data_IF_552146552863
#
_entry.id   IF_552146552863
#
_cell.length_a   1.000
_cell.length_b   1.000
_cell.length_c   1.000
_cell.angle_alpha   90.00
_cell.angle_beta   90.00
_cell.angle_gamma   90.00
#
_symmetry.space_group_name_H-M   'P 1'
#
loop_
_entity.id
_entity.type
_entity.pdbx_description
1 polymer ?
#
# COMPACT_ATOMS: atom_id res chain seq x y z
N UNK A 1 -7.66 21.32 6.88
CA UNK A 1 -8.64 21.25 7.01
C UNK A 1 -9.81 20.86 5.56
N UNK A 2 -9.94 22.30 5.03
CA UNK A 2 -10.60 22.33 4.05
C UNK A 2 -10.55 21.85 2.34
N UNK A 3 -9.48 21.87 2.22
CA UNK A 3 -9.10 21.41 0.59
C UNK A 3 -8.97 20.40 0.34
N UNK A 4 -8.43 18.96 1.46
CA UNK A 4 -8.84 17.33 0.91
C UNK A 4 -10.34 17.36 1.71
N UNK A 5 -10.75 17.98 2.47
CA UNK A 5 -13.05 17.75 2.45
C UNK A 5 -13.13 18.08 0.81
N UNK A 6 -12.96 19.19 0.65
CA UNK A 6 -13.65 19.92 -0.39
C UNK A 6 -13.43 19.42 -1.89
N UNK A 7 -11.42 18.58 -2.02
CA UNK A 7 -11.48 17.89 -2.95
C UNK A 7 -12.37 16.32 -3.32
N UNK A 8 -12.17 16.07 -1.79
CA UNK A 8 -13.20 14.54 -1.70
C UNK A 8 -14.69 14.57 -2.12
N UNK A 9 -15.53 16.12 -1.50
CA UNK A 9 -16.64 16.31 -1.58
C UNK A 9 -16.97 16.98 -3.73
N UNK A 10 -15.93 17.34 -3.71
CA UNK A 10 -15.95 17.56 -5.46
C UNK A 10 -15.54 16.63 -6.35
N UNK A 11 -14.50 15.54 -5.90
CA UNK A 11 -13.95 14.30 -6.70
C UNK A 11 -14.69 13.05 -6.39
N UNK A 12 -15.26 12.62 -5.37
CA UNK A 12 -15.79 11.59 -4.74
C UNK A 12 -17.33 12.25 -4.13
N UNK A 13 -18.55 12.65 -4.72
CA UNK A 13 -19.86 12.93 -4.24
C UNK A 13 -20.04 11.30 -3.77
N UNK A 14 -20.83 11.20 -2.60
CA UNK A 14 -21.09 10.57 -1.93
C UNK A 14 -20.26 8.92 -1.89
N UNK A 15 -18.93 9.10 -2.32
CA UNK A 15 -18.31 7.88 -1.91
C UNK A 15 -17.29 8.00 -1.23
N UNK A 16 -17.55 8.41 -0.05
CA UNK A 16 -16.58 8.79 1.36
C UNK A 16 -17.12 7.67 2.09
N UNK A 17 -16.56 6.34 1.40
CA UNK A 17 -16.65 4.84 1.79
C UNK A 17 -15.05 4.15 2.52
N UNK A 18 -15.09 4.06 3.64
CA UNK A 18 -14.75 3.22 3.71
C UNK A 18 -15.21 2.20 4.61
N UNK A 19 -15.08 1.01 4.20
CA UNK A 19 -15.75 -0.37 4.50
C UNK A 19 -15.04 -1.07 4.95
N UNK A 20 -14.78 -2.16 5.71
CA UNK A 20 -14.29 -3.51 6.13
C UNK A 20 -15.06 -4.50 5.15
N UNK A 21 -14.30 -5.05 4.34
CA UNK A 21 -14.81 -5.90 3.32
C UNK A 21 -15.17 -7.46 4.39
N UNK A 22 -13.19 -7.62 4.77
CA UNK A 22 -12.78 -8.93 5.16
C UNK A 22 -11.59 -8.99 5.67
N UNK A 23 -11.21 -9.59 6.86
CA UNK A 23 -9.92 -9.49 7.66
C UNK A 23 -10.03 -11.25 8.55
N UNK A 24 -8.54 -11.07 8.78
CA UNK A 24 -8.01 -12.85 8.77
C UNK A 24 -6.95 -12.07 10.10
N UNK A 25 -7.04 -12.63 11.12
CA UNK A 25 -6.30 -12.69 12.21
C UNK A 25 -5.20 -14.12 12.57
N UNK A 26 -4.09 -13.66 13.04
CA UNK A 26 -3.37 -15.13 13.69
C UNK A 26 -3.72 -15.60 14.77
N UNK A 27 -4.08 -17.39 14.70
CA UNK A 27 -3.91 -17.57 15.90
C UNK A 27 -3.38 -17.44 16.90
N UNK A 28 -3.43 -16.52 18.01
CA UNK A 28 -2.43 -16.30 19.09
C UNK A 28 -2.09 -14.71 19.41
N UNK A 29 -2.04 -13.96 20.29
CA UNK A 29 -2.04 -12.65 20.46
C UNK A 29 -0.78 -12.21 19.92
N UNK A 30 0.01 -12.19 19.29
CA UNK A 30 1.07 -11.76 19.07
C UNK A 30 0.94 -11.71 17.34
N UNK A 31 0.43 -12.75 16.97
CA UNK A 31 0.11 -12.78 15.34
C UNK A 31 -1.28 -11.52 14.65
N UNK A 32 -0.83 -10.19 14.71
CA UNK A 32 -1.51 -9.04 13.71
C UNK A 32 -2.47 -9.50 12.89
N UNK A 33 -3.48 -8.62 12.84
CA UNK A 33 -4.14 -9.30 11.21
C UNK A 33 -3.85 -8.65 9.65
N UNK A 34 -4.71 -9.39 8.67
CA UNK A 34 -4.36 -8.59 7.83
C UNK A 34 -6.06 -8.48 7.36
N UNK A 35 -6.36 -7.32 6.74
CA UNK A 35 -7.39 -6.83 6.37
C UNK A 35 -7.74 -6.06 4.85
N UNK A 36 -8.84 -6.30 4.17
CA UNK A 36 -9.32 -5.39 3.28
C UNK A 36 -10.17 -4.94 3.35
N UNK A 37 -10.21 -3.30 3.02
CA UNK A 37 -11.05 -2.35 3.10
C UNK A 37 -11.53 -2.02 1.67
N UNK A 38 -12.73 -1.52 1.58
CA UNK A 38 -12.41 -1.02 0.24
C UNK A 38 -12.58 0.77 0.51
N UNK A 39 -11.52 1.70 0.09
CA UNK A 39 -11.57 3.00 0.05
C UNK A 39 -11.49 3.98 -1.10
N UNK A 40 -12.20 5.25 -0.69
CA UNK A 40 -12.15 5.99 -1.91
C UNK A 40 -10.86 6.22 -2.58
N UNK A 41 -9.85 6.84 -1.34
CA UNK A 41 -8.71 7.06 -1.46
C UNK A 41 -7.83 6.64 -0.37
N UNK A 42 -6.42 5.70 -0.31
CA UNK A 42 -6.26 5.29 0.88
C UNK A 42 -5.35 6.41 1.54
N UNK A 43 -4.79 7.34 0.69
CA UNK A 43 -4.41 8.66 1.50
C UNK A 43 -5.27 9.43 2.52
N UNK A 44 -6.45 9.70 1.55
CA UNK A 44 -7.33 10.25 2.31
C UNK A 44 -8.45 10.09 2.91
N UNK A 45 -8.50 8.95 3.05
CA UNK A 45 -9.61 8.07 3.44
C UNK A 45 -9.21 6.78 4.10
N UNK A 46 -8.23 6.84 4.94
CA UNK A 46 -7.66 5.69 5.49
C UNK A 46 -8.55 4.18 5.92
N UNK A 47 -8.10 3.18 5.61
CA UNK A 47 -8.73 2.07 5.80
C UNK A 47 -9.02 2.07 7.28
N UNK A 48 -10.25 1.93 7.69
CA UNK A 48 -10.74 1.25 9.22
C UNK A 48 -10.86 2.99 9.67
N UNK A 49 -10.43 4.19 8.86
CA UNK A 49 -11.11 5.44 9.46
C UNK A 49 -9.68 6.65 9.83
N UNK A 50 -9.94 7.36 10.03
CA UNK A 50 -9.33 8.53 10.33
C UNK A 50 -8.37 8.28 11.64
N UNK A 51 -7.23 8.66 11.97
CA UNK A 51 -6.22 8.26 12.95
C UNK A 51 -6.60 6.54 13.78
N UNK A 52 -7.16 5.46 12.54
CA UNK A 52 -6.89 4.16 13.14
C UNK A 52 -6.03 3.86 12.49
N UNK A 53 -4.73 4.34 11.81
CA UNK A 53 -3.26 3.60 11.11
C UNK A 53 -2.60 4.21 11.78
N UNK A 54 -1.44 3.52 12.36
CA UNK A 54 0.12 4.41 12.85
C UNK A 54 0.30 5.21 11.32
N UNK A 55 0.47 4.35 10.70
CA UNK A 55 1.12 4.55 9.20
C UNK A 55 0.69 4.35 8.28
N UNK A 56 1.08 4.68 7.04
CA UNK A 56 0.63 4.48 5.74
C UNK A 56 1.87 4.39 5.38
N UNK A 57 1.97 3.05 4.32
CA UNK A 57 2.48 2.78 3.40
C UNK A 57 2.19 3.66 2.01
N UNK A 58 3.85 4.49 1.45
CA UNK A 58 3.72 5.05 0.45
C UNK A 58 4.71 4.39 -0.19
N UNK A 59 4.11 4.01 -1.51
CA UNK A 59 4.95 3.34 -3.03
C UNK A 59 5.63 4.42 -3.49
N UNK A 60 6.61 4.56 -2.66
CA UNK A 60 7.48 5.99 -2.61
C UNK A 60 8.84 5.23 -4.55
N UNK A 61 9.51 6.24 -5.06
CA UNK A 61 10.66 6.02 -5.87
C UNK A 61 11.72 6.39 -5.41
N UNK A 62 13.25 5.61 -5.59
CA UNK A 62 14.70 5.77 -5.27
C UNK A 62 15.30 7.19 -4.41
N UNK A 63 14.35 8.15 -5.37
CA UNK A 63 14.97 9.54 -4.88
C UNK A 63 13.92 10.17 -3.65
N UNK A 64 13.26 9.14 -3.20
CA UNK A 64 12.04 9.58 -1.96
C UNK A 64 11.58 11.20 -2.65
N UNK A 65 11.29 11.63 -4.09
CA UNK A 65 11.30 12.86 -4.14
C UNK A 65 9.73 13.19 -4.72
N UNK A 66 8.75 11.80 -4.53
CA UNK A 66 7.69 12.20 -4.23
C UNK A 66 7.67 12.32 -5.98
N UNK A 67 6.11 11.84 -6.90
CA UNK A 67 5.95 11.96 -8.22
C UNK A 67 6.59 13.15 -8.73
N UNK A 68 7.93 12.37 -9.33
CA UNK A 68 8.18 13.89 -10.29
C UNK A 68 8.63 13.38 -11.48
N UNK A 69 7.78 12.20 -12.25
CA UNK A 69 7.40 11.87 -13.16
C UNK A 69 6.56 12.46 -13.70
N UNK A 70 6.93 12.89 -14.87
CA UNK A 70 5.77 13.09 -15.90
C UNK A 70 5.11 12.26 -16.60
N UNK A 71 4.00 12.86 -16.54
CA UNK A 71 2.96 11.16 -16.98
C UNK A 71 3.88 10.95 -18.55
N UNK A 72 4.82 11.63 -18.98
CA UNK A 72 5.81 11.32 -20.39
C UNK A 72 6.72 10.25 -20.05
N UNK A 73 7.32 10.32 -18.81
CA UNK A 73 8.37 9.67 -18.53
C UNK A 73 7.57 8.43 -17.59
N UNK A 74 6.76 8.23 -17.02
CA UNK A 74 5.92 7.31 -16.80
C UNK A 74 5.45 6.18 -17.80
N UNK A 75 5.01 6.92 -18.25
CA UNK A 75 4.70 6.34 -19.96
C UNK A 75 6.16 5.81 -20.58
N UNK A 76 6.79 6.01 -20.95
CA UNK A 76 8.29 6.17 -21.43
C UNK A 76 8.54 4.40 -20.56
N UNK A 77 8.71 4.86 -19.51
CA UNK A 77 9.13 3.62 -18.25
C UNK A 77 8.15 2.46 -18.42
N UNK A 78 6.78 2.83 -18.65
CA UNK A 78 6.26 1.43 -18.77
C UNK A 78 5.46 0.96 -20.12
N UNK A 79 5.61 1.80 -21.34
CA UNK A 79 5.45 1.09 -22.85
C UNK A 79 6.54 1.41 -23.58
N UNK A 80 7.77 2.42 -23.37
CA UNK A 80 8.32 2.71 -24.34
C UNK A 80 8.25 3.75 -25.58
N UNK A 81 7.47 3.86 -25.87
CA UNK A 81 6.55 4.30 -27.12
C UNK A 81 5.53 5.27 -26.13
N UNK A 82 5.92 6.97 -26.53
CA UNK A 82 5.00 7.73 -25.78
C UNK A 82 3.69 7.94 -26.33
N UNK A 83 3.13 7.41 -27.39
CA UNK A 83 1.55 7.09 -28.14
C UNK A 83 0.80 6.08 -28.02
N UNK A 84 1.31 5.07 -28.04
CA UNK A 84 0.29 3.65 -27.81
C UNK A 84 0.24 3.29 -26.25
N UNK A 85 -1.67 3.65 -26.13
CA UNK A 85 -1.74 2.79 -24.74
C UNK A 85 -2.34 4.11 -23.75
N UNK A 86 -1.84 5.46 -23.88
CA UNK A 86 -2.01 6.56 -23.02
C UNK A 86 -3.14 6.60 -22.41
N UNK A 87 -4.49 6.17 -22.46
CA UNK A 87 -5.79 6.35 -22.07
C UNK A 87 -6.18 5.03 -21.86
N UNK A 88 -5.35 4.23 -21.64
CA UNK A 88 -5.97 2.33 -20.81
C UNK A 88 -6.14 2.86 -19.33
N UNK A 89 -7.47 2.41 -18.92
CA UNK A 89 -8.14 2.31 -17.40
C UNK A 89 -6.86 1.69 -16.77
N UNK A 90 -6.18 1.07 -16.96
CA UNK A 90 -5.13 0.21 -16.36
C UNK A 90 -3.79 0.88 -16.27
N UNK A 91 -3.63 2.06 -16.93
CA UNK A 91 -2.34 3.16 -17.15
C UNK A 91 -2.40 4.45 -16.86
N UNK A 92 -3.56 5.01 -16.93
CA UNK A 92 -3.86 6.53 -16.77
C UNK A 92 -2.81 6.85 -15.55
N UNK A 93 -2.03 7.68 -15.34
CA UNK A 93 -1.07 7.86 -13.91
C UNK A 93 -0.62 9.39 -14.21
N UNK A 94 -1.68 10.43 -13.96
CA UNK A 94 -0.58 11.79 -13.19
C UNK A 94 -0.39 11.56 -12.06
N UNK A 95 0.23 12.65 -11.47
CA UNK A 95 1.00 12.67 -10.28
C UNK A 95 0.07 12.77 -9.06
N UNK A 96 -1.27 13.41 -9.18
CA UNK A 96 -2.19 13.61 -8.28
C UNK A 96 -3.44 12.39 -8.33
N UNK A 97 -3.22 11.53 -9.17
CA UNK A 97 -3.39 9.88 -8.93
C UNK A 97 -2.71 8.84 -8.29
N UNK A 98 -1.64 9.28 -8.23
CA UNK A 98 -0.96 8.10 -7.04
C UNK A 98 -0.70 8.50 -5.80
N UNK A 99 -0.56 7.45 -5.20
CA UNK A 99 -0.61 7.54 -3.54
C UNK A 99 0.64 8.46 -3.39
N UNK A 100 2.14 8.34 -4.03
CA UNK A 100 3.04 8.90 -3.62
C UNK A 100 2.89 10.04 -4.40
N UNK A 101 2.41 10.51 -5.26
CA UNK A 101 2.22 12.24 -5.48
C UNK A 101 1.46 12.82 -4.50
N UNK A 102 0.30 12.43 -4.30
CA UNK A 102 -0.66 12.35 -3.16
C UNK A 102 -0.38 12.90 -1.78
N UNK A 103 0.62 11.81 -1.14
CA UNK A 103 1.22 11.59 -0.37
C UNK A 103 2.43 13.33 -0.41
N UNK A 104 2.71 13.65 -1.28
CA UNK A 104 3.60 14.28 -1.51
C UNK A 104 3.44 15.91 -1.29
N UNK A 105 1.87 16.10 -2.40
CA UNK A 105 0.79 17.17 -2.32
C UNK A 105 0.42 17.31 -0.76
N UNK A 106 0.34 16.22 0.36
CA UNK A 106 -0.26 16.91 1.42
C UNK A 106 0.77 16.76 2.56
N UNK A 107 1.67 16.41 2.25
CA UNK A 107 2.81 16.45 2.98
C UNK A 107 3.64 17.35 3.03
N UNK A 108 3.28 18.22 1.91
CA UNK A 108 4.02 19.49 1.48
C UNK A 108 5.53 19.78 1.54
N UNK A 109 6.09 21.14 1.95
CA UNK A 109 7.19 21.31 2.10
C UNK A 109 8.01 20.61 2.76
N UNK A 110 7.45 20.54 3.85
CA UNK A 110 7.96 19.58 5.58
C UNK A 110 8.49 18.75 5.08
N UNK A 111 7.42 17.75 4.51
CA UNK A 111 7.72 16.58 4.22
C UNK A 111 8.81 16.39 3.22
N UNK A 112 9.13 16.92 1.90
CA UNK A 112 10.13 17.23 0.82
C UNK A 112 11.76 17.22 1.91
N UNK A 113 11.58 18.26 2.82
CA UNK A 113 12.71 18.94 3.71
C UNK A 113 13.15 17.37 4.24
N UNK A 114 12.53 16.58 4.85
CA UNK A 114 12.61 15.28 5.45
C UNK A 114 13.30 14.45 4.55
N UNK A 115 12.32 14.18 3.34
CA UNK A 115 12.69 12.98 2.29
C UNK A 115 14.11 13.47 1.83
N UNK A 116 14.69 14.75 1.41
CA UNK A 116 15.56 15.14 0.57
C UNK A 116 16.93 14.82 2.08
N UNK A 117 17.00 15.20 3.72
CA UNK A 117 17.71 14.78 4.03
C UNK A 117 18.41 13.11 4.68
N UNK A 118 17.25 12.17 3.96
CA UNK A 118 17.36 10.83 3.78
C UNK A 118 19.05 10.81 3.39
N UNK A 119 19.56 9.48 3.73
CA UNK A 119 21.36 9.67 3.31
C UNK A 119 21.08 8.82 2.00
N UNK A 120 21.75 9.42 0.94
CA UNK A 120 21.69 8.63 -0.74
C UNK A 120 23.21 8.02 -0.43
N UNK A 121 22.84 6.76 -1.01
CA UNK A 121 23.95 6.20 -1.51
C UNK A 121 24.90 6.71 -2.87
N UNK A 122 25.42 6.34 -3.31
CA UNK A 122 26.51 6.33 -4.45
C UNK A 122 26.04 6.76 -5.81
N UNK A 123 24.70 6.49 -5.89
CA UNK A 123 23.70 6.43 -6.95
C UNK A 123 22.78 7.99 -6.94
N UNK A 124 22.69 8.13 -5.57
CA UNK A 124 22.01 9.19 -5.47
C UNK A 124 20.48 8.83 -4.95
N UNK A 125 20.18 7.29 -4.75
CA UNK A 125 19.53 6.75 -4.28
C UNK A 125 19.05 6.75 -2.49
N UNK A 126 18.03 7.29 -1.87
CA UNK A 126 17.55 7.56 -0.87
C UNK A 126 17.17 6.32 -0.26
N UNK A 127 16.54 5.42 -0.86
CA UNK A 127 15.56 3.91 -0.50
C UNK A 127 15.88 3.14 -2.15
N UNK A 128 16.64 1.97 -1.76
CA UNK A 128 16.77 1.30 -3.13
C UNK A 128 15.20 -0.06 -3.61
N UNK A 129 15.21 0.31 -4.92
CA UNK A 129 13.80 -1.13 -4.95
C UNK A 129 14.21 -2.11 -4.03
N UNK A 130 13.29 -2.98 -3.40
CA UNK A 130 12.80 -3.82 -2.48
C UNK A 130 12.83 -3.09 -1.02
N UNK A 131 13.05 -1.98 -0.98
CA UNK A 131 13.37 -1.82 0.69
C UNK A 131 12.55 -0.87 1.13
N UNK A 132 12.04 -0.19 2.24
CA UNK A 132 11.45 0.87 2.80
C UNK A 132 12.39 1.44 3.64
N UNK A 133 11.68 2.75 3.66
CA UNK A 133 12.36 4.19 5.16
C UNK A 133 11.00 4.64 5.57
N UNK A 134 11.49 4.53 6.81
CA UNK A 134 9.90 5.57 8.20
C UNK A 134 10.38 6.95 8.17
N UNK A 135 9.12 7.69 7.92
CA UNK A 135 9.51 9.21 8.04
C UNK A 135 7.97 9.41 8.58
N UNK A 136 8.69 10.86 9.81
CA UNK A 136 6.97 11.24 10.65
C UNK A 136 5.69 11.69 9.29
N UNK A 137 4.54 11.35 9.81
CA UNK A 137 3.58 11.73 8.64
C UNK A 137 4.21 13.41 8.86
N UNK A 138 3.50 14.62 7.94
CA UNK A 138 4.07 16.09 8.25
C UNK A 138 3.15 16.79 7.65
N UNK A 139 2.61 17.76 7.87
CA UNK A 139 1.25 18.95 7.10
C UNK A 139 -0.14 18.16 7.67
N UNK A 140 -0.56 18.23 6.34
CA UNK A 140 -2.04 17.58 6.22
C UNK A 140 -2.43 16.32 6.49
N UNK A 141 -1.36 15.37 6.74
CA UNK A 141 -1.17 13.89 6.65
C UNK A 141 -0.87 13.40 7.88
N UNK A 142 -0.74 14.31 8.85
CA UNK A 142 -0.76 14.13 9.80
C UNK A 142 -1.58 14.03 10.94
N UNK A 143 -2.75 14.61 10.37
CA UNK A 143 -4.01 14.66 10.69
C UNK A 143 -4.58 13.20 10.78
N UNK A 144 -4.16 12.45 9.75
CA UNK A 144 -4.72 10.65 9.27
C UNK A 144 -3.55 9.74 9.65
N UNK A 145 -2.72 10.04 10.13
CA UNK A 145 -1.24 9.20 9.83
C UNK A 145 -0.24 9.90 10.93
N UNK A 146 0.03 8.69 12.01
CA UNK A 146 1.50 9.16 12.73
C UNK A 146 2.44 9.18 11.71
N UNK A 147 3.22 8.00 10.66
CA UNK A 147 4.14 8.18 10.26
C UNK A 147 3.40 7.83 8.64
N UNK A 148 4.97 7.54 8.07
CA UNK A 148 4.99 6.86 6.71
C UNK A 148 5.83 6.13 6.26
N UNK A 149 5.14 5.05 5.40
CA UNK A 149 6.53 3.80 5.64
C UNK A 149 6.43 4.14 3.71
N UNK A 150 7.97 5.02 3.88
CA UNK A 150 8.30 4.95 1.77
C UNK A 150 8.83 3.92 1.41
N UNK A 151 8.05 2.81 1.01
CA UNK A 151 8.54 1.22 0.21
C UNK A 151 8.76 1.93 -1.44
N UNK A 152 9.64 1.40 -1.79
CA UNK A 152 10.22 1.35 -3.20
C UNK A 152 10.01 0.21 -3.85
N UNK A 153 8.85 -0.04 -4.62
CA UNK A 153 8.34 -1.01 -5.57
C UNK A 153 9.26 -1.19 -6.63
N UNK A 154 9.22 -2.34 -7.20
CA UNK A 154 10.15 -2.62 -8.99
C UNK A 154 9.45 -2.09 -10.12
N UNK A 155 9.65 -1.71 -10.88
CA UNK A 155 8.41 -1.66 -11.96
C UNK A 155 8.54 -3.04 -13.00
N UNK A 156 7.56 -3.41 -13.10
CA UNK A 156 7.16 -4.51 -13.80
C UNK A 156 7.87 -4.81 -15.06
N UNK A 157 7.80 -3.75 -16.02
CA UNK A 157 8.32 -3.80 -17.31
C UNK A 157 10.23 -4.16 -17.23
N UNK A 158 10.41 -4.97 -17.75
CA UNK A 158 11.93 -4.99 -18.29
C UNK A 158 12.98 -5.95 -17.49
N UNK A 159 11.55 -6.56 -16.27
CA UNK A 159 12.04 -7.62 -15.21
C UNK A 159 11.17 -8.74 -16.20
N UNK A 160 12.04 -9.68 -15.51
CA UNK A 160 11.43 -11.31 -15.61
C UNK A 160 10.48 -11.75 -14.46
N UNK A 161 8.87 -11.77 -15.08
CA UNK A 161 7.74 -12.11 -13.86
C UNK A 161 7.98 -13.05 -12.51
N UNK A 162 9.09 -13.71 -12.51
CA UNK A 162 9.30 -14.39 -10.83
C UNK A 162 10.03 -13.77 -10.20
N UNK A 163 11.16 -12.73 -10.99
CA UNK A 163 12.50 -11.73 -10.48
C UNK A 163 11.29 -10.54 -9.80
N UNK A 164 10.45 -10.18 -10.92
CA UNK A 164 9.83 -8.85 -10.30
C UNK A 164 8.93 -9.10 -9.14
N UNK A 165 7.86 -10.60 -9.05
CA UNK A 165 7.40 -10.81 -7.90
C UNK A 165 7.88 -10.92 -6.43
N UNK A 166 9.54 -11.81 -6.89
CA UNK A 166 9.89 -11.75 -5.46
C UNK A 166 10.72 -10.22 -5.00
N UNK A 167 11.25 -9.50 -6.07
CA UNK A 167 11.19 -8.12 -5.43
C UNK A 167 10.29 -7.35 -4.68
N UNK A 168 9.04 -7.70 -5.56
CA UNK A 168 7.77 -7.22 -4.91
C UNK A 168 7.54 -7.54 -3.61
N UNK A 169 7.66 -8.65 -3.26
CA UNK A 169 7.47 -9.85 -2.21
C UNK A 169 8.68 -8.86 -0.68
N UNK A 170 10.02 -9.23 -1.49
CA UNK A 170 10.62 -7.78 -0.64
C UNK A 170 10.95 -6.68 0.03
N UNK A 171 9.90 -6.31 -0.94
CA UNK A 171 9.40 -4.83 -0.85
C UNK A 171 8.49 -5.00 0.42
N UNK A 172 7.64 -5.28 -0.21
CA UNK A 172 6.13 -5.72 1.05
C UNK A 172 6.81 -5.92 2.75
N UNK A 173 7.70 -6.93 2.97
CA UNK A 173 8.67 -7.38 4.18
C UNK A 173 9.00 -6.21 4.04
N UNK A 174 10.10 -5.67 3.50
CA UNK A 174 11.13 -5.18 4.43
C UNK A 174 10.46 -3.91 4.54
N UNK A 175 9.13 -3.08 4.05
CA UNK A 175 8.01 -2.14 4.41
C UNK A 175 6.98 -3.00 5.65
N UNK A 176 6.75 -3.70 6.27
CA UNK A 176 6.12 -4.22 7.59
C UNK A 176 7.21 -4.75 8.84
N UNK A 177 8.71 -5.23 7.96
CA UNK A 177 9.74 -4.87 8.88
C UNK A 177 10.11 -3.92 9.47
N UNK A 178 10.03 -3.03 8.70
CA UNK A 178 9.92 -1.49 9.18
C UNK A 178 9.52 -0.48 10.09
N UNK A 179 7.86 -0.52 9.68
CA UNK A 179 7.06 -0.75 10.44
C UNK A 179 7.02 -1.81 11.87
N UNK A 180 7.51 -2.95 11.89
CA UNK A 180 7.62 -3.67 13.15
C UNK A 180 8.43 -2.93 14.39
N UNK A 181 9.75 -2.19 13.40
CA UNK A 181 10.78 -2.12 14.00
C UNK A 181 10.68 -0.45 15.05
N UNK A 182 9.65 -0.08 14.47
CA UNK A 182 9.45 1.49 14.87
C UNK A 182 8.21 1.41 15.38
N UNK A 183 7.93 0.34 16.06
CA UNK A 183 6.56 -0.25 17.27
C UNK A 183 5.10 0.48 16.14
N UNK A 184 4.99 0.42 14.56
CA UNK A 184 3.95 0.64 14.44
C UNK A 184 2.90 -0.35 14.08
N UNK A 185 1.39 -0.59 14.55
CA UNK A 185 1.23 -1.80 15.09
C UNK A 185 -0.13 -1.49 13.85
N UNK A 186 -0.82 -0.68 13.38
CA UNK A 186 -1.30 -0.60 12.23
C UNK A 186 -1.32 -0.10 11.02
N UNK A 187 -1.52 -0.61 9.84
CA UNK A 187 -0.70 -0.18 8.48
C UNK A 187 -2.07 0.27 7.45
N UNK A 188 -1.71 1.28 6.90
CA UNK A 188 -2.47 1.40 5.66
C UNK A 188 -2.01 0.88 4.66
N UNK A 189 -2.33 -0.18 3.60
CA UNK A 189 -1.33 -0.70 2.59
C UNK A 189 -2.01 -0.75 1.12
N UNK A 190 -1.70 0.26 0.09
CA UNK A 190 -2.34 0.09 -0.87
C UNK A 190 -1.43 -1.11 -1.75
N UNK A 191 -2.08 -0.92 -3.16
CA UNK A 191 -1.70 -2.57 -3.94
C UNK A 191 -0.35 -1.77 -4.59
N UNK A 192 1.06 -2.63 -3.86
CA UNK A 192 2.35 -2.39 -4.22
C UNK A 192 2.65 -2.87 -5.48
N UNK A 193 3.31 -1.82 -6.61
CA UNK A 193 3.32 -2.56 -8.01
C UNK A 193 2.99 -2.38 -9.29
N UNK A 194 1.54 -2.06 -8.74
CA UNK A 194 0.40 -1.53 -9.59
C UNK A 194 0.09 -0.04 -10.13
N UNK A 195 -0.33 0.47 -10.56
CA UNK A 195 -0.20 1.67 -11.24
C UNK A 195 0.52 2.44 -11.91
N UNK A 196 1.65 3.11 -11.12
CA UNK A 196 2.60 3.88 -11.98
C UNK A 196 3.77 3.01 -12.07
N UNK A 197 3.66 1.58 -11.38
CA UNK A 197 4.83 0.65 -11.42
C UNK A 197 4.68 -0.38 -12.25
N UNK A 198 3.54 -0.13 -13.04
CA UNK A 198 3.40 -0.96 -14.25
C UNK A 198 2.73 -2.24 -14.22
N UNK A 199 2.19 -2.90 -13.10
CA UNK A 199 1.76 -4.00 -13.07
C UNK A 199 -0.23 -3.99 -13.19
N UNK A 200 -0.07 -5.04 -14.13
CA UNK A 200 -1.13 -5.61 -13.38
C UNK A 200 -1.99 -5.84 -12.31
N UNK A 201 -3.23 -4.99 -12.14
CA UNK A 201 -4.02 -5.10 -10.77
C UNK A 201 -3.61 -6.48 -10.28
N UNK A 202 -4.29 -7.57 -11.42
CA UNK A 202 -4.09 -9.06 -10.72
C UNK A 202 -3.06 -9.41 -10.30
N UNK A 203 -1.52 -9.61 -10.73
CA UNK A 203 -0.25 -9.70 -10.47
C UNK A 203 -0.44 -9.59 -9.10
N UNK A 204 -0.64 -7.88 -8.93
CA UNK A 204 0.21 -7.02 -7.97
C UNK A 204 -0.82 -7.36 -6.30
N UNK A 205 -1.95 -7.95 -6.98
CA UNK A 205 -2.64 -8.48 -6.03
C UNK A 205 -2.55 -9.99 -5.28
N UNK A 206 -2.28 -10.63 -6.36
CA UNK A 206 -1.23 -12.21 -5.87
C UNK A 206 -0.15 -12.11 -5.14
N UNK A 207 0.99 -11.04 -5.74
CA UNK A 207 2.48 -10.95 -4.94
C UNK A 207 1.81 -10.11 -3.85
N UNK A 208 0.80 -9.07 -3.33
CA UNK A 208 0.61 -8.26 -2.18
C UNK A 208 -0.06 -9.47 -1.01
N UNK A 209 -0.61 -10.57 -1.81
CA UNK A 209 -1.66 -11.80 -0.53
C UNK A 209 -0.23 -12.60 -0.67
N UNK A 210 0.42 -13.59 -1.68
CA UNK A 210 2.09 -14.06 -1.11
C UNK A 210 2.61 -13.28 -0.07
N UNK A 211 2.92 -12.16 0.24
CA UNK A 211 3.64 -11.38 0.98
C UNK A 211 3.60 -10.97 2.55
N UNK A 212 2.05 -10.77 2.37
CA UNK A 212 0.96 -10.40 3.66
C UNK A 212 1.13 -11.63 4.75
N UNK A 213 0.56 -12.94 3.96
CA UNK A 213 0.71 -14.02 4.29
C UNK A 213 2.27 -14.82 4.63
N UNK A 214 3.10 -14.78 3.66
CA UNK A 214 4.52 -15.16 4.20
C UNK A 214 5.23 -14.60 5.60
N UNK A 215 4.83 -13.59 4.85
CA UNK A 215 5.56 -11.96 6.64
C UNK A 215 4.80 -12.47 7.75
N UNK A 216 3.56 -12.82 7.70
CA UNK A 216 2.94 -13.12 9.07
C UNK A 216 3.49 -14.91 9.54
N UNK A 217 3.50 -15.80 8.72
CA UNK A 217 4.50 -16.89 8.87
C UNK A 217 5.60 -17.06 9.75
N UNK A 218 6.55 -16.18 9.09
CA UNK A 218 7.67 -15.39 10.02
C UNK A 218 8.20 -15.80 10.97
N UNK A 219 8.81 -16.87 11.79
CA UNK A 219 9.14 -16.14 13.76
C UNK A 219 9.16 -14.96 13.71
N UNK A 220 8.09 -14.61 14.34
CA UNK A 220 8.24 -12.95 14.99
C UNK A 220 9.19 -13.25 15.53
N UNK A 221 10.33 -13.47 16.11
CA UNK A 221 11.37 -13.46 17.18
C UNK A 221 11.07 -12.81 18.12
N UNK A 222 11.66 -11.58 18.82
CA UNK A 222 11.31 -10.91 19.97
C UNK A 222 10.79 -9.60 19.62
N UNK A 223 9.38 -9.69 18.42
CA UNK A 223 8.98 -8.63 17.88
C UNK A 223 7.33 -8.71 19.18
N UNK A 224 7.43 -7.45 19.54
CA UNK A 224 6.20 -6.92 20.77
C UNK A 224 5.13 -7.10 20.33
N UNK A 225 4.46 -6.87 18.65
CA UNK A 225 3.50 -7.27 18.09
C UNK A 225 3.69 -6.78 16.76
N UNK A 226 2.91 -8.45 16.20
CA UNK A 226 3.36 -7.55 14.56
C UNK A 226 1.94 -7.23 14.03
N UNK A 227 2.14 -5.97 13.36
CA UNK A 227 1.38 -4.90 12.76
C UNK A 227 -0.12 -5.13 11.92
N UNK A 228 -1.07 -5.25 12.38
CA UNK A 228 -1.82 -5.11 11.13
C UNK A 228 -2.22 -4.97 9.77
N UNK A 229 -2.28 -5.01 9.26
CA UNK A 229 -1.45 -4.70 7.60
C UNK A 229 -3.11 -4.79 6.85
N UNK A 230 -4.40 -3.63 6.35
CA UNK A 230 -5.42 -3.40 6.33
C UNK A 230 -4.61 -2.41 4.59
N UNK A 231 -5.37 -3.39 4.20
CA UNK A 231 -5.19 -3.18 2.28
C UNK A 231 -6.78 -2.64 2.13
N UNK A 232 -6.24 -1.18 1.36
CA UNK A 232 -7.45 -0.13 0.91
C UNK A 232 -7.08 -0.14 -0.95
N UNK A 233 -8.31 -0.60 -0.93
CA UNK A 233 -8.76 -0.68 -2.59
C UNK A 233 -10.18 0.08 -3.04
N UNK A 234 -10.46 0.66 -4.40
CA UNK A 234 -10.97 1.71 -4.82
C UNK A 234 -12.75 1.06 -4.89
N UNK A 235 -12.66 -0.33 -5.31
CA UNK A 235 -13.96 -0.95 -5.90
C UNK A 235 -13.76 -2.20 -5.65
N UNK A 236 -15.38 -3.09 -4.90
CA UNK A 236 -15.61 -4.25 -4.47
C UNK A 236 -15.23 -5.50 -5.58
N UNK A 237 -14.98 -5.05 -7.11
CA UNK A 237 -14.20 -6.17 -7.79
C UNK A 237 -12.74 -6.33 -7.49
N UNK A 238 -11.65 -5.21 -7.12
CA UNK A 238 -10.83 -5.31 -6.72
C UNK A 238 -10.26 -6.06 -5.24
N UNK A 239 -11.53 -5.70 -4.42
CA UNK A 239 -11.50 -6.18 -3.15
C UNK A 239 -12.33 -7.72 -2.92
N UNK A 240 -13.02 -8.29 -3.65
CA UNK A 240 -12.92 -9.46 -4.06
C UNK A 240 -12.09 -10.29 -4.49
N UNK A 241 -11.61 -9.94 -5.90
CA UNK A 241 -9.92 -10.62 -6.14
C UNK A 241 -8.91 -10.61 -5.13
N UNK A 242 -8.72 -9.56 -4.74
CA UNK A 242 -7.62 -9.60 -3.35
C UNK A 242 -8.07 -10.57 -2.22
N UNK A 243 -9.48 -10.47 -1.59
CA UNK A 243 -9.91 -11.56 -0.72
C UNK A 243 -9.25 -12.94 -1.21
N UNK A 244 -9.72 -13.29 -2.74
CA UNK A 244 -9.38 -14.59 -3.06
C UNK A 244 -8.09 -14.91 -3.10
N UNK A 245 -7.02 -13.74 -3.64
CA UNK A 245 -6.23 -14.23 -3.76
C UNK A 245 -5.17 -14.25 -1.81
N UNK A 246 -5.99 -13.45 -1.18
CA UNK A 246 -5.06 -13.83 0.00
C UNK A 246 -5.80 -15.55 0.61
N UNK A 247 -6.55 -16.02 -0.14
CA UNK A 247 -7.16 -17.08 0.53
C UNK A 247 -6.48 -18.54 -0.45
N UNK A 248 -6.31 -17.98 -1.60
CA UNK A 248 -5.18 -19.17 -2.08
C UNK A 248 -4.10 -18.51 -1.43
N UNK A 249 -3.11 -17.65 -1.08
CA UNK A 249 -2.19 -18.02 -0.43
C UNK A 249 -2.26 -18.63 1.26
N UNK A 250 -2.89 -18.29 1.83
CA UNK A 250 -3.09 -18.92 2.81
C UNK A 250 -3.26 -20.35 3.01
N UNK A 251 -4.02 -20.98 1.64
CA UNK A 251 -4.36 -22.59 1.77
C UNK A 251 -2.88 -22.88 1.16
N UNK A 252 -2.07 -22.38 0.40
CA UNK A 252 -0.49 -22.49 0.12
C UNK A 252 0.25 -22.91 0.70
N UNK A 253 0.32 -21.85 2.20
CA UNK A 253 1.15 -22.07 3.23
C UNK A 253 0.20 -22.79 4.47
N UNK A 254 -0.69 -22.56 4.37
CA UNK A 254 -0.98 -23.85 5.50
C UNK A 254 -0.70 -25.54 5.61
N UNK A 255 -0.71 -25.51 4.41
CA UNK A 255 0.11 -26.67 3.82
C UNK A 255 1.50 -27.16 4.48
N UNK A 256 2.42 -26.18 4.52
CA UNK A 256 3.66 -26.23 5.28
C UNK A 256 4.01 -25.85 7.29
N UNK A 257 2.84 -24.97 7.79
CA UNK A 257 2.87 -24.75 8.99
C UNK A 257 2.27 -25.17 10.06
N UNK A 258 0.98 -25.48 9.72
CA UNK A 258 0.11 -26.22 10.44
C UNK A 258 -0.64 -25.13 11.34
N UNK A 259 -0.33 -23.60 11.18
CA UNK A 259 -1.24 -22.22 11.66
C UNK A 259 -2.01 -21.76 10.92
N UNK A 260 -3.49 -22.11 11.64
CA UNK A 260 -4.51 -21.44 10.92
C UNK A 260 -4.63 -19.53 11.08
N UNK A 261 -5.15 -19.41 9.76
CA UNK A 261 -6.02 -18.21 10.53
C UNK A 261 -7.30 -18.56 10.28
N UNK A 262 -7.96 -17.42 11.81
CA UNK A 262 -9.12 -17.32 11.69
C UNK A 262 -9.57 -15.82 10.97
N UNK A 263 -10.71 -16.46 10.14
CA UNK A 263 -11.65 -15.84 9.26
C UNK A 263 -12.38 -14.89 9.88
N UNK A 264 -12.38 -13.50 9.60
CA UNK A 264 -13.35 -11.94 10.33
C UNK A 264 -14.39 -11.74 9.72
N UNK A 265 -15.73 -11.89 9.76
CA UNK A 265 -16.44 -11.28 9.05
C UNK A 265 -17.17 -9.96 9.23
N UNK A 266 -17.25 -8.88 8.39
CA UNK A 266 -18.01 -7.56 8.78
C UNK A 266 -18.59 -7.87 9.85
N UNK A 267 -18.64 -6.41 10.64
CA UNK A 267 -19.46 -6.11 11.69
C UNK A 267 -21.23 -6.13 10.92
N UNK A 268 -22.30 -6.79 11.38
CA UNK A 268 -23.68 -7.11 11.63
C UNK A 268 -24.32 -5.64 11.18
N UNK A 269 -23.94 -4.72 11.71
CA UNK A 269 -23.98 -3.50 11.31
C UNK A 269 -23.78 -2.69 10.15
N UNK A 270 -22.50 -2.99 9.60
CA UNK A 270 -22.00 -2.75 8.35
C UNK A 270 -22.41 -3.66 7.31
N UNK A 271 -22.94 -4.69 7.09
CA UNK A 271 -23.34 -5.51 6.23
C UNK A 271 -24.12 -4.95 5.21
N UNK A 272 -25.07 -4.55 5.72
CA UNK A 272 -26.32 -3.96 4.50
C UNK A 272 -26.80 -2.30 4.37
N UNK A 273 -25.67 -1.76 4.15
CA UNK A 273 -26.68 -0.03 3.51
C UNK A 273 -26.07 -0.40 1.90
N UNK A 274 -26.68 -1.01 0.70
CA UNK A 274 -26.62 -0.78 -0.37
C UNK A 274 -28.02 -0.06 -0.75
N UNK A 275 -27.05 1.47 -1.28
CA UNK A 275 -28.25 2.41 -1.67
C UNK A 275 -28.68 1.16 -3.36
#
# INVERSE_FOLDING_TARGET
MDRWRTWNAQKLPGRAVNRFVRGWVGRGSALGGIEVHRTACIVTHPPGGELNNHALVNPANESLAGTRFTPDECWRNLHGDPTTGRWSEDFAVYPTQVVDGLVTEFGGEALRVVLESQPADAQGRRCPVGNAVVTPALHELRELYGSLVHAVPPFRRGLDPSVWSDQLVATYHAAFDAACRNGLTTLAVPLLGAGARGALKGEAMAVAAKAAVTWRMQDPGPREAAPIARFGVQDSTTAHRLIDALKDAMRDSSADCGEGFDEQEPPTAERWTVP
#
